data_IF_281932698875
#
_entry.id   IF_281932698875
#
_cell.length_a   1.000
_cell.length_b   1.000
_cell.length_c   1.000
_cell.angle_alpha   90.00
_cell.angle_beta   90.00
_cell.angle_gamma   90.00
#
_symmetry.space_group_name_H-M   'P 1'
#
loop_
_entity.id
_entity.type
_entity.pdbx_description
1 polymer ?
#
# COMPACT_ATOMS: atom_id res chain seq x y z
N UNK A 1 -6.20 -9.62 -5.79
CA UNK A 1 -6.53 -10.44 -4.72
C UNK A 1 -5.54 -9.68 -3.39
N UNK A 2 -5.93 -9.79 -2.39
CA UNK A 2 -4.77 -9.67 -1.15
C UNK A 2 -3.62 -9.76 -1.68
N UNK A 3 -3.48 -11.51 -1.28
CA UNK A 3 -1.86 -11.82 -2.30
C UNK A 3 -1.47 -10.88 -3.13
N UNK A 4 -2.07 -10.83 -4.28
CA UNK A 4 -1.36 -9.67 -5.11
C UNK A 4 -1.49 -8.48 -4.76
N UNK A 5 -2.30 -7.58 -3.87
CA UNK A 5 -1.98 -6.58 -3.34
C UNK A 5 -0.66 -6.49 -3.12
N UNK A 6 -0.02 -7.76 -1.42
CA UNK A 6 0.73 -8.25 -1.25
C UNK A 6 2.16 -8.35 -1.82
N UNK A 7 2.03 -9.26 -2.89
CA UNK A 7 3.12 -8.88 -3.65
C UNK A 7 3.79 -7.48 -4.13
N UNK A 8 2.92 -6.69 -4.63
CA UNK A 8 3.00 -5.40 -5.02
C UNK A 8 3.40 -4.76 -4.83
N UNK A 9 2.64 -4.69 -3.23
CA UNK A 9 3.24 -3.56 -2.11
C UNK A 9 4.90 -4.97 -1.37
N UNK A 10 5.41 -6.04 -2.14
CA UNK A 10 6.72 -7.03 -1.25
C UNK A 10 6.64 -6.95 0.65
N UNK A 11 5.88 -6.91 0.68
CA UNK A 11 5.08 -7.41 2.23
C UNK A 11 4.64 -8.79 1.76
N UNK A 12 4.82 -9.12 3.57
CA UNK A 12 3.93 -10.88 3.55
C UNK A 12 2.94 -10.63 3.89
N UNK A 13 1.51 -11.69 3.33
CA UNK A 13 0.27 -11.90 3.67
C UNK A 13 0.20 -11.90 5.27
N UNK A 14 1.34 -12.30 5.55
CA UNK A 14 1.32 -12.26 7.57
C UNK A 14 1.33 -11.13 7.75
N UNK A 15 2.17 -10.41 7.43
CA UNK A 15 3.06 -8.56 7.63
C UNK A 15 1.76 -8.10 8.44
N UNK A 16 2.06 -7.94 9.54
CA UNK A 16 0.93 -6.33 10.52
C UNK A 16 0.87 -4.79 9.65
N UNK A 17 0.04 -4.84 9.87
CA UNK A 17 -0.41 -3.31 9.29
C UNK A 17 0.77 -2.43 9.56
N UNK A 18 1.45 -2.05 10.41
CA UNK A 18 2.38 -1.40 10.66
C UNK A 18 3.43 -1.48 10.04
N UNK A 19 3.73 -2.96 9.39
CA UNK A 19 5.04 -3.29 8.14
C UNK A 19 4.03 -2.85 6.97
N UNK A 20 3.08 -3.62 6.35
CA UNK A 20 2.47 -2.94 5.27
C UNK A 20 2.50 -1.00 5.28
N UNK A 21 2.13 -0.33 6.08
CA UNK A 21 2.68 0.74 6.24
C UNK A 21 3.35 1.46 5.82
N UNK A 22 4.63 0.77 6.72
CA UNK A 22 6.40 1.14 6.90
C UNK A 22 6.70 1.15 4.96
N UNK A 23 6.12 -0.41 4.29
CA UNK A 23 6.96 -0.44 3.42
C UNK A 23 5.97 0.28 2.39
N UNK A 24 4.68 0.47 2.22
CA UNK A 24 4.03 1.52 1.40
C UNK A 24 4.68 2.79 1.16
N UNK A 25 4.85 3.63 2.80
CA UNK A 25 5.47 4.73 2.27
C UNK A 25 7.28 4.97 1.92
N UNK A 26 7.99 3.88 1.67
CA UNK A 26 9.16 3.90 1.39
C UNK A 26 8.73 3.79 -0.07
N UNK A 27 7.92 2.20 -0.80
CA UNK A 27 7.68 2.52 -1.76
C UNK A 27 7.03 3.68 -2.99
N UNK A 28 6.49 4.09 -2.33
CA UNK A 28 5.73 5.74 -2.50
C UNK A 28 7.12 6.50 -2.86
N UNK A 29 7.94 6.84 -1.90
CA UNK A 29 8.63 7.81 -1.67
C UNK A 29 9.99 7.91 -3.32
N UNK A 30 9.98 6.19 -3.37
CA UNK A 30 10.95 5.67 -4.67
C UNK A 30 10.00 5.90 -5.83
N UNK A 31 9.00 5.23 -6.10
CA UNK A 31 7.65 5.34 -7.03
C UNK A 31 7.25 7.31 -7.65
N UNK A 32 7.60 7.76 -6.71
CA UNK A 32 6.81 9.05 -7.28
C UNK A 32 7.27 9.99 -8.09
N UNK A 33 6.21 10.12 -8.95
CA UNK A 33 6.55 10.81 -10.07
C UNK A 33 7.74 12.18 -10.39
N UNK A 34 7.73 12.73 -9.18
CA UNK A 34 8.23 13.42 -9.01
C UNK A 34 9.97 13.79 -8.47
N UNK A 35 10.04 12.53 -8.40
CA UNK A 35 11.68 12.14 -8.22
C UNK A 35 12.16 11.66 -9.73
N UNK A 36 13.03 11.94 -9.69
CA UNK A 36 14.65 11.33 -11.23
C UNK A 36 13.64 9.92 -11.28
N UNK A 37 13.26 9.20 -12.53
CA UNK A 37 13.09 8.08 -12.92
C UNK A 37 11.90 7.48 -11.82
N UNK A 38 10.80 8.45 -11.24
CA UNK A 38 9.50 8.12 -10.53
C UNK A 38 8.75 7.58 -11.75
N UNK A 39 7.81 6.43 -11.37
CA UNK A 39 7.16 6.07 -12.74
C UNK A 39 5.16 6.15 -11.77
N UNK A 40 4.46 6.88 -12.22
CA UNK A 40 3.44 7.42 -12.30
C UNK A 40 2.04 6.10 -12.12
N UNK A 41 2.40 5.06 -13.30
CA UNK A 41 2.00 3.87 -13.31
C UNK A 41 2.36 2.95 -12.31
N UNK A 42 3.52 2.48 -11.80
CA UNK A 42 3.66 2.35 -10.66
C UNK A 42 3.08 2.59 -9.58
N UNK A 43 3.43 4.00 -9.40
CA UNK A 43 2.67 4.86 -8.36
C UNK A 43 1.68 4.57 -7.99
N UNK A 44 0.36 4.72 -8.83
CA UNK A 44 -1.17 4.27 -8.79
C UNK A 44 -0.92 2.68 -8.41
N UNK A 45 -0.15 1.93 -9.03
CA UNK A 45 -0.39 0.51 -8.46
C UNK A 45 0.02 0.13 -7.51
N UNK A 46 0.75 0.62 -6.74
CA UNK A 46 1.43 0.46 -5.48
C UNK A 46 0.12 0.85 -4.17
N UNK A 47 -0.40 1.80 -4.52
CA UNK A 47 -1.35 3.08 -3.95
C UNK A 47 -2.59 1.66 -3.79
N UNK A 48 -3.30 1.34 -4.91
CA UNK A 48 -4.18 0.70 -5.24
C UNK A 48 -4.01 -0.57 -4.20
N UNK A 49 -2.80 -1.32 -4.16
CA UNK A 49 -2.84 -2.30 -3.36
C UNK A 49 -3.00 -1.86 -2.03
N UNK A 50 -2.58 -0.83 -1.60
CA UNK A 50 -2.40 -0.01 -0.17
C UNK A 50 -3.69 0.07 0.20
N UNK A 51 -4.16 0.79 -0.64
CA UNK A 51 -5.99 0.48 -0.06
C UNK A 51 -6.73 -0.58 0.08
N UNK A 52 -6.42 -1.57 -1.03
CA UNK A 52 -6.96 -2.56 -0.82
C UNK A 52 -6.72 -3.63 0.10
N UNK A 53 -5.06 -3.61 0.90
CA UNK A 53 -4.81 -4.19 2.00
C UNK A 53 -5.41 -3.59 3.53
N UNK A 54 -5.43 -1.92 3.42
CA UNK A 54 -6.23 -1.04 4.37
C UNK A 54 -7.51 -1.43 5.00
N UNK A 55 -7.95 -1.67 3.56
CA UNK A 55 -9.66 -2.56 3.77
C UNK A 55 -9.82 -3.81 4.47
N UNK A 56 -8.92 -4.94 4.21
CA UNK A 56 -8.74 -6.07 5.00
C UNK A 56 -8.38 -6.15 6.21
N UNK A 57 -7.01 -5.79 6.11
CA UNK A 57 -6.03 -5.58 7.42
C UNK A 57 -5.80 -4.43 8.11
N UNK A 58 -5.88 -3.35 7.63
CA UNK A 58 -6.06 -2.22 8.12
C UNK A 58 -6.54 -1.64 9.64
N UNK A 59 -6.47 -1.15 10.79
CA UNK A 59 -6.92 -0.65 11.59
C UNK A 59 -8.60 -0.31 11.34
N UNK A 60 -9.38 -1.52 11.44
CA UNK A 60 -10.49 -1.32 10.95
C UNK A 60 -11.30 0.40 11.14
N UNK A 61 -12.08 0.70 9.63
CA UNK A 61 -13.09 2.10 10.06
C UNK A 61 -13.84 1.30 10.83
N UNK A 62 -13.69 1.45 12.28
CA UNK A 62 -14.62 1.52 13.53
C UNK A 62 -14.97 2.74 13.69
N UNK A 63 -15.44 3.81 12.90
CA UNK A 63 -15.75 5.44 12.59
C UNK A 63 -15.99 5.94 11.45
N UNK A 64 -17.25 7.08 11.50
CA UNK A 64 -18.00 7.53 10.86
C UNK A 64 -18.79 6.46 9.88
N UNK A 65 -20.33 7.12 10.05
CA UNK A 65 -21.09 7.69 10.72
C UNK A 65 -20.85 8.70 9.66
N UNK A 66 -21.86 8.69 8.85
CA UNK A 66 -22.45 9.73 8.29
C UNK A 66 -24.38 10.01 7.85
#
# INVERSE_FOLDING_TARGET
>A
SFDEACATLGVEPEASWEEIDRVYKVKVQYAHPDKAGGDPDRFKRIQKAYDYLKKVKGPGKGGKGD
#
